data_IF_881418222686
#
_entry.id   IF_881418222686
#
_cell.length_a   1.000
_cell.length_b   1.000
_cell.length_c   1.000
_cell.angle_alpha   90.00
_cell.angle_beta   90.00
_cell.angle_gamma   90.00
#
_symmetry.space_group_name_H-M   'P 1'
#
loop_
_entity.id
_entity.type
_entity.pdbx_description
1 polymer ?
#
# COMPACT_ATOMS: atom_id res chain seq x y z
N UNK A 1 -24.75 -22.65 13.35
CA UNK A 1 -24.55 -20.87 12.72
C UNK A 1 -23.84 -20.48 11.97
N UNK A 2 -24.22 -19.59 10.77
CA UNK A 2 -23.47 -19.82 9.73
C UNK A 2 -22.38 -18.10 10.04
N UNK A 3 -21.41 -18.49 9.66
CA UNK A 3 -20.55 -17.05 10.04
C UNK A 3 -20.67 -16.63 8.49
N UNK A 4 -20.85 -15.39 7.93
CA UNK A 4 -20.70 -14.83 6.88
C UNK A 4 -19.05 -14.47 6.87
N UNK A 5 -18.01 -14.64 6.35
CA UNK A 5 -17.10 -13.40 6.40
C UNK A 5 -17.13 -13.15 4.87
N UNK A 6 -17.09 -11.41 5.54
CA UNK A 6 -16.85 -10.43 4.32
C UNK A 6 -15.72 -10.58 3.87
N UNK A 7 -15.34 -10.72 2.64
CA UNK A 7 -13.81 -10.27 1.98
C UNK A 7 -13.57 -9.22 1.59
N UNK A 8 -13.00 -8.42 2.54
CA UNK A 8 -12.99 -7.08 1.79
C UNK A 8 -10.82 -7.46 1.66
N UNK A 9 -10.89 -6.95 0.05
CA UNK A 9 -9.74 -6.89 -0.45
C UNK A 9 -8.95 -5.09 -0.50
N UNK A 10 -8.62 -5.11 0.44
CA UNK A 10 -7.56 -4.34 0.72
C UNK A 10 -6.70 -3.78 -0.29
N UNK A 11 -7.14 -2.97 -0.84
CA UNK A 11 -6.12 -2.02 -1.78
C UNK A 11 -6.07 -0.63 -1.29
N UNK A 12 -4.68 -0.60 -0.77
CA UNK A 12 -4.01 0.62 0.12
C UNK A 12 -3.97 1.73 -0.83
N UNK A 13 -5.06 2.41 -0.43
CA UNK A 13 -4.59 3.89 -1.53
C UNK A 13 -4.48 5.11 -0.71
N UNK A 14 -3.61 6.17 -1.30
CA UNK A 14 -3.20 7.40 -0.79
C UNK A 14 -3.51 8.19 -1.08
N UNK A 15 -4.36 8.99 -0.38
CA UNK A 15 -5.55 10.01 -0.79
C UNK A 15 -4.33 11.47 0.37
N UNK A 16 -4.64 12.53 -1.24
CA UNK A 16 -3.83 13.76 -0.70
C UNK A 16 -5.24 14.71 -0.89
N UNK A 17 -5.36 15.56 -0.36
CA UNK A 17 -7.45 16.27 0.67
C UNK A 17 -5.89 17.99 0.13
N UNK A 18 -7.59 18.00 -1.12
CA UNK A 18 -7.29 19.52 -1.55
C UNK A 18 -8.95 20.24 -1.10
N UNK A 19 -9.24 21.16 -0.75
CA UNK A 19 -10.75 20.99 -0.70
C UNK A 19 -11.40 21.91 -1.40
N UNK A 20 -12.80 22.28 -1.43
CA UNK A 20 -13.67 22.71 -2.30
C UNK A 20 -14.09 22.41 -3.28
N UNK A 21 -15.10 21.50 -3.19
CA UNK A 21 -16.63 22.27 -4.26
C UNK A 21 -17.78 21.58 -4.09
N UNK A 22 -18.84 22.63 -3.84
CA UNK A 22 -20.70 21.47 -3.60
C UNK A 22 -20.43 21.04 -4.72
N UNK A 23 -21.50 19.88 -5.10
CA UNK A 23 -21.48 19.09 -6.16
C UNK A 23 -20.69 18.25 -6.86
N UNK A 24 -20.49 17.05 -6.52
CA UNK A 24 -19.58 16.00 -6.95
C UNK A 24 -20.45 14.76 -6.45
N UNK A 25 -22.12 14.20 -6.30
CA UNK A 25 -22.25 12.76 -6.46
C UNK A 25 -22.77 12.44 -7.83
N UNK A 26 -22.09 12.94 -8.98
CA UNK A 26 -22.26 12.68 -10.17
C UNK A 26 -20.61 12.02 -10.90
N UNK A 27 -19.43 11.95 -9.80
CA UNK A 27 -18.36 11.77 -10.10
C UNK A 27 -17.64 10.05 -10.39
N UNK A 28 -18.18 9.24 -10.16
CA UNK A 28 -18.46 8.12 -9.95
C UNK A 28 -19.65 7.04 -10.08
N UNK A 29 -20.28 7.46 -11.25
CA UNK A 29 -21.54 6.68 -11.63
C UNK A 29 -20.87 5.21 -12.32
N UNK A 30 -21.20 4.37 -13.02
CA UNK A 30 -21.11 3.48 -13.56
C UNK A 30 -20.42 3.84 -15.02
N UNK A 31 -21.33 4.77 -15.51
CA UNK A 31 -21.34 5.07 -16.92
C UNK A 31 -20.70 6.02 -16.91
N UNK A 32 -19.79 6.61 -15.88
CA UNK A 32 -18.45 7.50 -16.21
C UNK A 32 -17.03 6.88 -16.28
N UNK A 33 -17.04 5.23 -15.96
CA UNK A 33 -16.12 5.12 -15.95
C UNK A 33 -15.94 4.72 -18.03
N UNK A 34 -14.49 4.45 -17.75
CA UNK A 34 -14.08 3.73 -19.17
C UNK A 34 -14.12 2.26 -19.56
N UNK A 35 -14.85 2.03 -20.84
CA UNK A 35 -15.14 0.74 -21.12
C UNK A 35 -13.78 -0.07 -20.76
N UNK A 36 -12.83 0.08 -20.60
CA UNK A 36 -12.16 -0.87 -20.09
C UNK A 36 -11.67 -0.87 -18.92
N UNK A 37 -12.21 0.20 -17.98
CA UNK A 37 -12.58 0.43 -15.99
C UNK A 37 -13.49 -0.83 -16.01
N UNK A 38 -15.26 -0.52 -16.80
CA UNK A 38 -16.09 -1.30 -16.85
C UNK A 38 -15.58 -2.43 -16.90
N UNK A 39 -14.98 -3.07 -18.09
CA UNK A 39 -14.59 -4.65 -18.26
C UNK A 39 -14.22 -5.35 -16.74
N UNK A 40 -12.79 -4.37 -16.40
CA UNK A 40 -12.22 -4.74 -14.84
C UNK A 40 -13.12 -4.99 -13.60
N UNK A 41 -13.94 -4.49 -13.60
CA UNK A 41 -15.30 -4.06 -12.53
C UNK A 41 -16.46 -4.53 -13.04
N UNK A 42 -16.45 -5.64 -14.05
CA UNK A 42 -17.85 -6.29 -14.46
C UNK A 42 -18.02 -7.07 -13.54
N UNK A 43 -17.63 -7.52 -12.22
CA UNK A 43 -18.25 -8.36 -11.03
C UNK A 43 -18.94 -7.20 -10.54
N UNK A 44 -18.83 -5.51 -10.24
CA UNK A 44 -19.28 -5.27 -9.49
C UNK A 44 -20.13 -4.30 -10.07
N UNK A 45 -20.77 -4.30 -11.37
CA UNK A 45 -21.60 -3.96 -12.22
C UNK A 45 -22.98 -3.26 -11.43
N UNK A 46 -23.64 -4.46 -11.18
CA UNK A 46 -25.13 -4.48 -10.82
C UNK A 46 -24.80 -4.27 -9.38
N UNK A 47 -24.23 -4.01 -8.73
CA UNK A 47 -23.83 -3.88 -7.05
C UNK A 47 -23.48 -2.21 -7.17
N UNK A 48 -23.00 -1.91 -7.94
CA UNK A 48 -21.98 -0.41 -7.92
C UNK A 48 -22.24 0.59 -7.28
N UNK A 49 -23.94 0.81 -7.79
CA UNK A 49 -24.45 2.10 -6.97
C UNK A 49 -24.99 1.99 -5.87
N UNK A 50 -24.87 0.36 -5.01
CA UNK A 50 -25.17 0.11 -3.64
C UNK A 50 -23.86 0.19 -2.61
N UNK A 51 -22.40 0.63 -3.32
CA UNK A 51 -21.12 0.35 -2.88
C UNK A 51 -21.48 2.16 -2.01
N UNK A 52 -20.52 2.16 -1.11
CA UNK A 52 -20.38 3.63 -0.44
C UNK A 52 -19.62 4.15 -1.49
N UNK A 53 -19.44 5.35 -1.53
CA UNK A 53 -18.90 6.44 -2.76
C UNK A 53 -16.76 6.78 -2.27
N UNK A 54 -16.17 6.40 -1.39
CA UNK A 54 -14.90 5.78 -1.23
C UNK A 54 -14.43 4.06 -1.06
N UNK A 55 -15.79 3.25 -1.77
CA UNK A 55 -15.46 2.24 -1.72
C UNK A 55 -15.39 2.30 -3.64
N UNK A 56 -16.53 2.85 -4.21
CA UNK A 56 -16.14 3.46 -5.79
C UNK A 56 -15.07 4.06 -6.13
N UNK A 57 -14.84 4.97 -5.49
CA UNK A 57 -13.33 5.88 -5.90
C UNK A 57 -12.25 5.03 -5.55
N UNK A 58 -12.14 4.04 -4.89
CA UNK A 58 -11.31 2.91 -4.48
C UNK A 58 -10.90 1.57 -5.64
N UNK A 59 -12.22 1.39 -6.05
CA UNK A 59 -12.03 0.48 -7.17
C UNK A 59 -12.28 1.25 -8.73
N UNK A 60 -12.41 2.44 -8.98
CA UNK A 60 -12.37 3.11 -10.01
C UNK A 60 -10.53 3.53 -10.27
N UNK A 61 -10.46 4.16 -8.96
CA UNK A 61 -8.67 4.24 -8.83
C UNK A 61 -7.51 2.94 -9.29
N UNK A 62 -8.26 2.07 -8.54
CA UNK A 62 -7.68 0.25 -9.08
C UNK A 62 -8.03 -0.06 -10.69
N UNK A 63 -8.57 -0.06 -10.77
CA UNK A 63 -8.86 -0.21 -12.43
C UNK A 63 -8.29 0.93 -13.36
N UNK A 64 -7.82 1.76 -13.38
CA UNK A 64 -7.26 2.94 -13.86
C UNK A 64 -6.18 2.30 -13.95
N UNK A 65 -5.54 1.56 -12.53
CA UNK A 65 -4.14 2.10 -12.67
C UNK A 65 -4.20 -0.07 -13.65
N UNK A 66 -5.03 -0.89 -13.63
CA UNK A 66 -5.14 -1.58 -14.31
C UNK A 66 -4.57 -1.91 -15.43
N UNK A 67 -5.63 -0.94 -16.00
CA UNK A 67 -5.71 -0.51 -17.50
C UNK A 67 -4.51 0.08 -18.12
N UNK A 68 -3.76 0.96 -17.09
CA UNK A 68 -2.32 1.71 -17.12
C UNK A 68 -1.32 0.27 -17.41
N UNK A 69 -1.38 -0.35 -16.75
CA UNK A 69 0.18 -1.59 -16.60
C UNK A 69 0.17 -3.07 -18.00
N UNK A 70 0.84 -2.41 -18.49
CA UNK A 70 1.72 -3.82 -19.50
C UNK A 70 1.33 -5.22 -18.80
N UNK A 71 1.65 -5.99 -19.57
CA UNK A 71 1.56 -7.38 -19.03
C UNK A 71 2.32 -7.67 -18.69
N UNK A 72 3.34 -7.61 -18.44
CA UNK A 72 4.58 -7.88 -17.21
C UNK A 72 4.03 -7.29 -16.03
N UNK A 73 3.45 -6.17 -16.03
CA UNK A 73 2.96 -5.61 -15.07
C UNK A 73 1.89 -6.12 -14.10
N UNK A 74 0.59 -6.39 -15.56
CA UNK A 74 -0.40 -6.94 -14.55
C UNK A 74 0.32 -8.69 -13.71
N UNK A 75 0.95 -9.53 -14.88
CA UNK A 75 1.59 -10.65 -13.83
C UNK A 75 2.36 -10.17 -12.99
N UNK A 76 3.17 -9.32 -12.37
CA UNK A 76 4.09 -9.34 -11.29
C UNK A 76 2.62 -8.85 -10.25
N UNK A 77 1.39 -7.94 -10.60
CA UNK A 77 0.56 -7.86 -9.27
C UNK A 77 -0.80 -8.70 -9.31
N UNK A 78 -1.05 -9.68 -10.36
CA UNK A 78 -1.53 -10.71 -9.92
C UNK A 78 -1.21 -11.52 -8.87
N UNK A 79 0.34 -12.04 -9.18
CA UNK A 79 1.34 -12.92 -8.27
C UNK A 79 1.41 -12.06 -6.54
N UNK A 80 1.95 -10.64 -6.82
CA UNK A 80 1.43 -10.50 -5.29
C UNK A 80 0.12 -10.31 -4.84
N UNK A 81 -0.59 -10.56 -5.52
CA UNK A 81 -2.16 -10.77 -4.73
C UNK A 81 -2.32 -12.16 -4.73
N UNK A 82 -2.10 -12.68 -5.36
CA UNK A 82 -2.00 -14.30 -5.36
C UNK A 82 -1.43 -14.34 -3.02
N UNK A 83 0.13 -13.98 -3.43
CA UNK A 83 1.02 -13.90 -2.22
C UNK A 83 0.08 -13.16 -1.15
N UNK A 84 -0.38 -12.05 -1.35
CA UNK A 84 -1.61 -11.27 -0.10
C UNK A 84 -3.02 -12.12 0.05
N UNK A 85 -3.00 -12.87 -0.84
CA UNK A 85 -4.44 -14.07 0.13
C UNK A 85 -3.94 -14.97 0.08
N UNK A 86 -2.86 -15.31 -0.01
CA UNK A 86 -2.44 -16.70 0.68
C UNK A 86 -1.77 -16.62 2.60
N UNK A 87 -1.44 -15.13 2.75
CA UNK A 87 -1.30 -14.77 4.15
C UNK A 87 -2.63 -15.23 5.25
N UNK A 88 -2.34 -15.70 6.56
CA UNK A 88 -3.40 -15.30 7.39
C UNK A 88 -3.80 -13.78 7.38
N UNK A 89 -5.02 -14.11 8.25
CA UNK A 89 -5.52 -12.67 8.76
C UNK A 89 -4.65 -11.78 9.60
N UNK A 90 -4.11 -12.67 10.79
CA UNK A 90 -3.25 -12.11 11.70
C UNK A 90 -1.93 -11.18 10.79
N UNK A 91 -1.32 -11.94 9.85
CA UNK A 91 -0.48 -11.29 9.03
C UNK A 91 -0.29 -10.32 8.20
N UNK A 92 -1.78 -9.94 7.82
CA UNK A 92 -2.50 -9.14 6.95
C UNK A 92 -2.88 -7.89 7.83
N UNK A 93 -3.11 -7.97 8.98
CA UNK A 93 -3.56 -7.33 10.15
C UNK A 93 -1.95 -6.45 10.28
N UNK A 94 -0.91 -6.97 10.45
CA UNK A 94 0.33 -6.55 10.92
C UNK A 94 1.14 -6.23 9.84
N UNK A 95 0.66 -6.45 8.43
CA UNK A 95 0.90 -5.58 7.27
C UNK A 95 0.21 -4.40 7.21
N UNK A 96 -1.21 -4.34 7.16
CA UNK A 96 -1.98 -3.20 7.48
C UNK A 96 -1.85 -1.89 8.16
N UNK A 97 -1.68 -2.51 9.22
CA UNK A 97 -0.93 -1.53 10.75
C UNK A 97 -0.04 -0.74 9.68
N UNK A 98 0.85 -1.59 9.66
CA UNK A 98 2.51 -0.63 9.60
C UNK A 98 2.38 -0.20 8.54
N UNK A 99 1.38 -0.53 7.34
CA UNK A 99 1.31 0.68 6.68
C UNK A 99 0.96 1.86 6.98
N UNK A 100 -0.01 1.74 7.90
CA UNK A 100 -1.16 3.00 8.26
C UNK A 100 -0.52 3.92 9.19
N UNK A 101 0.51 3.40 10.00
CA UNK A 101 1.90 4.00 10.37
C UNK A 101 2.70 4.75 9.48
N UNK A 102 2.90 4.12 8.02
CA UNK A 102 4.12 4.81 7.38
C UNK A 102 3.03 5.44 6.85
N UNK A 103 1.72 5.69 6.27
CA UNK A 103 1.23 6.99 6.04
C UNK A 103 1.15 7.57 6.16
N UNK A 104 0.84 7.38 7.87
CA UNK A 104 1.10 9.01 9.16
C UNK A 104 2.22 9.33 9.42
N UNK A 105 3.17 9.00 8.99
CA UNK A 105 4.50 9.42 8.97
C UNK A 105 4.51 10.77 8.31
N UNK A 106 5.47 11.84 8.54
CA UNK A 106 6.06 13.00 7.83
C UNK A 106 6.38 12.50 6.22
N UNK A 107 6.51 13.56 5.22
CA UNK A 107 6.64 13.52 3.83
C UNK A 107 8.04 13.09 3.92
N UNK A 108 9.18 13.71 4.67
CA UNK A 108 10.25 13.09 4.66
C UNK A 108 10.87 12.31 5.45
N UNK A 109 9.95 11.71 6.51
CA UNK A 109 10.16 10.30 6.67
C UNK A 109 9.96 9.60 6.20
N UNK A 110 8.55 9.08 5.36
CA UNK A 110 8.37 8.63 4.18
C UNK A 110 9.56 8.41 2.97
N UNK A 111 9.75 9.65 2.65
CA UNK A 111 10.92 9.42 1.64
C UNK A 111 12.08 8.83 1.89
N UNK A 112 12.65 8.98 3.43
CA UNK A 112 13.63 8.40 3.80
C UNK A 112 13.86 6.79 4.14
N UNK A 113 12.74 6.35 4.54
CA UNK A 113 11.92 4.75 3.90
C UNK A 113 12.28 4.40 2.76
N UNK A 114 11.63 4.85 1.69
CA UNK A 114 11.91 5.01 0.59
C UNK A 114 13.46 4.71 -0.39
N UNK A 115 14.04 5.72 0.10
CA UNK A 115 15.63 5.95 0.05
C UNK A 115 16.35 4.54 0.36
N UNK A 116 16.19 3.86 1.86
CA UNK A 116 17.16 3.40 2.72
C UNK A 116 16.47 1.50 1.77
N UNK A 117 15.09 1.44 1.25
CA UNK A 117 14.65 0.27 0.53
C UNK A 117 14.98 0.56 -0.73
N UNK A 118 15.05 1.19 -1.54
CA UNK A 118 15.93 1.11 -2.65
C UNK A 118 17.56 1.23 -2.36
N UNK A 119 18.20 1.58 -1.56
CA UNK A 119 19.70 1.24 -1.59
C UNK A 119 19.35 -0.50 -1.60
N UNK A 120 18.58 -0.58 -0.39
CA UNK A 120 18.68 -2.00 0.09
C UNK A 120 18.62 -2.42 -1.44
N UNK A 121 17.51 -2.58 -2.43
CA UNK A 121 16.89 -3.36 -3.46
C UNK A 121 18.27 -3.40 -4.44
N UNK A 122 19.07 -2.50 -4.32
CA UNK A 122 19.93 -2.36 -5.50
C UNK A 122 21.17 -2.89 -5.19
N UNK A 123 21.17 -3.37 -3.75
CA UNK A 123 22.53 -4.48 -3.19
C UNK A 123 22.39 -5.48 -3.77
N UNK A 124 23.76 -6.03 -4.14
CA UNK A 124 24.57 -7.00 -4.77
C UNK A 124 23.04 -8.18 -4.31
N UNK A 125 22.75 -9.49 -4.61
CA UNK A 125 21.60 -10.56 -3.84
C UNK A 125 22.65 -11.13 -2.55
N UNK A 126 23.63 -11.61 -2.50
CA UNK A 126 24.70 -12.79 -1.80
C UNK A 126 24.47 -11.12 -0.60
N UNK A 127 24.58 -10.18 -0.58
CA UNK A 127 24.35 -9.37 0.50
C UNK A 127 23.21 -8.60 0.73
N UNK A 128 22.27 -8.90 0.39
CA UNK A 128 20.58 -8.82 0.59
C UNK A 128 20.43 -9.91 1.40
N UNK A 129 20.88 -11.04 0.88
CA UNK A 129 20.70 -11.98 2.01
C UNK A 129 21.35 -12.51 3.27
N UNK A 130 22.80 -11.84 3.16
CA UNK A 130 23.99 -11.92 4.56
C UNK A 130 22.95 -10.58 5.50
N UNK A 131 22.41 -9.58 4.99
CA UNK A 131 22.25 -8.42 5.87
C UNK A 131 20.73 -9.28 6.03
N UNK A 132 19.76 -9.93 5.63
CA UNK A 132 18.57 -10.32 6.13
C UNK A 132 18.59 -11.50 6.76
N UNK A 133 19.55 -12.43 6.88
CA UNK A 133 19.75 -13.54 7.59
C UNK A 133 20.35 -12.91 9.51
N UNK A 134 21.43 -12.27 8.78
CA UNK A 134 21.92 -11.74 9.89
C UNK A 134 20.76 -10.83 10.87
N UNK A 135 19.89 -10.33 10.51
CA UNK A 135 18.43 -9.38 10.97
C UNK A 135 17.74 -10.53 11.48
N UNK A 136 17.37 -11.77 10.89
CA UNK A 136 16.57 -13.02 11.32
C UNK A 136 17.47 -13.54 12.56
N UNK A 137 18.77 -13.85 12.56
CA UNK A 137 19.43 -14.13 14.03
C UNK A 137 19.60 -13.61 14.83
N UNK A 138 18.73 -11.82 14.87
CA UNK A 138 18.95 -10.82 16.08
C UNK A 138 17.91 -11.33 17.09
N UNK A 139 18.39 -11.17 17.84
CA UNK A 139 17.03 -11.40 19.36
C UNK A 139 16.18 -10.15 19.45
N UNK A 140 15.03 -9.79 19.62
CA UNK A 140 13.86 -8.56 20.00
C UNK A 140 14.80 -7.24 20.81
N UNK A 141 16.09 -7.84 21.84
CA UNK A 141 16.18 -6.18 22.48
C UNK A 141 17.20 -6.02 21.95
N UNK A 142 18.50 -6.96 20.55
CA UNK A 142 18.94 -6.48 19.97
C UNK A 142 18.71 -5.84 18.68
N UNK A 143 17.23 -5.79 18.03
CA UNK A 143 16.40 -5.21 16.91
C UNK A 143 16.19 -3.82 17.93
N UNK A 144 15.46 -4.21 19.06
CA UNK A 144 15.27 -2.58 19.31
C UNK A 144 16.18 -1.54 19.65
N UNK A 145 17.43 -2.02 20.35
CA UNK A 145 19.00 -1.42 20.41
C UNK A 145 19.22 -0.45 19.04
N UNK A 146 19.34 -1.59 18.16
CA UNK A 146 19.50 -0.90 16.76
C UNK A 146 18.42 0.35 16.31
N UNK A 147 17.36 -0.24 16.38
CA UNK A 147 16.33 0.88 16.04
C UNK A 147 16.32 1.87 17.13
N UNK A 148 16.67 1.74 18.22
CA UNK A 148 16.75 3.09 18.70
C UNK A 148 18.12 3.92 18.65
N UNK A 149 19.31 3.24 18.23
CA UNK A 149 20.17 3.82 18.14
C UNK A 149 20.15 4.57 16.34
N UNK A 150 19.53 4.20 15.61
CA UNK A 150 18.81 4.90 14.21
C UNK A 150 17.71 5.87 14.52
N UNK A 151 17.20 6.09 15.22
CA UNK A 151 16.10 7.27 16.15
C UNK A 151 17.27 7.90 16.57
N UNK A 152 18.12 7.84 17.47
CA UNK A 152 19.05 8.41 18.09
C UNK A 152 20.07 9.66 16.77
N UNK A 153 20.66 8.95 15.97
CA UNK A 153 21.16 9.45 15.25
C UNK A 153 20.80 10.35 13.90
N UNK A 154 18.78 9.87 13.98
CA UNK A 154 18.34 10.67 13.40
C UNK A 154 18.04 11.85 13.72
N UNK A 155 17.73 12.20 14.92
CA UNK A 155 17.55 12.88 15.97
C UNK A 155 18.73 14.36 16.11
N UNK A 156 19.97 13.47 16.33
CA UNK A 156 21.28 14.17 16.48
C UNK A 156 21.73 15.06 15.06
N UNK A 157 21.45 14.42 13.82
CA UNK A 157 21.43 15.18 12.57
C UNK A 157 20.12 15.91 12.71
N UNK A 158 20.22 16.77 12.10
CA UNK A 158 18.78 18.32 12.11
C UNK A 158 18.87 17.81 10.94
N UNK A 159 16.99 17.43 11.10
CA UNK A 159 16.78 17.41 9.47
C UNK A 159 17.03 18.94 8.37
N UNK A 160 17.34 18.48 6.93
CA UNK A 160 17.53 20.04 6.36
C UNK A 160 15.70 20.14 6.17
N UNK A 161 15.66 21.26 6.84
CA UNK A 161 14.62 22.63 6.47
C UNK A 161 14.36 22.53 5.05
N UNK A 162 13.59 21.88 4.55
CA UNK A 162 13.44 22.13 2.73
C UNK A 162 12.74 23.79 3.18
N UNK A 163 13.80 24.56 2.26
CA UNK A 163 13.36 26.03 2.32
C UNK A 163 12.94 25.74 0.54
#
# INVERSE_FOLDING_TARGET
>A
MKAKWRVSIGALLLLAISGVSLAQDEHNSWESLSEEQQRVLGPYADSWSTLTPERQARLSAGAERWTGMSRGERKAAKERFQAWRSLSDEQRDVIRSRYLEFQGMSAGDRARIRRAYDSFRRMPPDRRRELRDRYRKMTPDQRQRIRQRLRDRAIDRPRPTDR
#
